data_IF_719293505251
#
_entry.id   IF_719293505251
#
_cell.length_a   1.000
_cell.length_b   1.000
_cell.length_c   1.000
_cell.angle_alpha   90.00
_cell.angle_beta   90.00
_cell.angle_gamma   90.00
#
_symmetry.space_group_name_H-M   'P 1'
#
loop_
_entity.id
_entity.type
_entity.pdbx_description
1 polymer ?
#
# COMPACT_ATOMS: atom_id res chain seq x y z
N UNK A 1 11.28 2.41 12.83
CA UNK A 1 12.25 1.12 13.34
C UNK A 1 12.11 0.10 12.15
N UNK A 2 10.99 -0.66 11.30
CA UNK A 2 10.62 -0.91 9.81
C UNK A 2 11.93 -0.64 9.02
N UNK A 3 11.70 0.46 8.22
CA UNK A 3 12.58 1.15 7.48
C UNK A 3 14.26 0.56 7.63
N UNK A 4 14.67 0.99 8.80
CA UNK A 4 16.10 0.55 9.57
C UNK A 4 15.86 -0.90 9.37
N UNK A 5 15.49 -1.69 9.46
CA UNK A 5 15.03 -3.23 9.38
C UNK A 5 14.89 -3.80 7.48
N UNK A 6 14.85 -3.04 6.68
CA UNK A 6 14.70 -3.08 5.49
C UNK A 6 12.96 -3.47 4.90
N UNK A 7 12.40 -3.17 5.91
CA UNK A 7 10.91 -3.32 5.63
C UNK A 7 10.18 -2.46 4.64
N UNK A 8 9.20 -2.74 3.76
CA UNK A 8 8.66 -1.68 3.14
C UNK A 8 7.06 -1.42 3.52
N UNK A 9 6.44 -0.20 4.57
CA UNK A 9 5.37 -0.36 4.73
C UNK A 9 4.48 0.19 3.54
N UNK A 10 3.19 -0.47 3.74
CA UNK A 10 2.28 0.05 2.65
C UNK A 10 0.88 0.49 3.57
N UNK A 11 0.19 1.46 3.24
CA UNK A 11 -0.99 1.94 3.88
C UNK A 11 -2.37 1.73 2.44
N UNK A 12 -3.18 0.83 3.10
CA UNK A 12 -4.06 0.69 1.92
C UNK A 12 -5.88 0.73 3.17
N UNK A 13 -6.37 2.06 3.05
CA UNK A 13 -7.44 2.63 3.36
C UNK A 13 -8.61 2.81 2.59
N UNK A 14 -9.80 2.90 3.38
CA UNK A 14 -10.89 3.38 2.80
C UNK A 14 -11.01 5.21 2.65
N UNK A 15 -9.93 5.96 3.41
CA UNK A 15 -10.13 7.50 3.43
C UNK A 15 -9.73 8.00 2.32
N UNK A 16 -10.15 9.27 2.51
CA UNK A 16 -10.02 9.99 1.11
C UNK A 16 -8.32 10.03 1.07
N UNK A 17 -7.89 10.06 -0.05
CA UNK A 17 -6.42 10.23 -0.62
C UNK A 17 -5.81 11.21 0.41
N UNK A 18 -6.58 12.83 0.40
CA UNK A 18 -5.62 13.69 1.25
C UNK A 18 -5.42 13.70 2.20
N UNK A 19 -6.26 12.70 3.33
CA UNK A 19 -6.58 12.29 4.53
C UNK A 19 -5.21 11.15 4.60
N UNK A 20 -5.20 9.86 3.79
CA UNK A 20 -4.32 8.81 3.85
C UNK A 20 -2.72 9.56 3.43
N UNK A 21 -2.57 10.64 2.46
CA UNK A 21 -1.76 11.03 2.42
C UNK A 21 -0.72 11.78 3.64
N UNK A 22 -1.51 12.85 4.60
CA UNK A 22 -1.44 13.35 5.53
C UNK A 22 -0.83 11.97 6.61
N UNK A 23 -1.48 11.50 6.77
CA UNK A 23 -1.07 10.16 8.02
C UNK A 23 0.18 9.76 7.35
N UNK A 24 0.07 9.19 6.03
CA UNK A 24 0.83 8.55 5.87
C UNK A 24 2.57 9.52 5.68
N UNK A 25 2.61 10.27 5.58
CA UNK A 25 3.64 11.61 6.02
C UNK A 25 4.06 11.44 7.70
N UNK A 26 3.00 11.84 8.34
CA UNK A 26 3.27 11.70 9.35
C UNK A 26 3.61 10.42 10.64
N UNK A 27 3.03 9.31 10.39
CA UNK A 27 4.02 8.27 10.06
C UNK A 27 5.27 7.45 9.43
N UNK A 28 5.43 8.56 9.00
CA UNK A 28 7.07 7.87 8.19
C UNK A 28 6.76 6.99 7.07
N UNK A 29 5.42 6.70 6.21
CA UNK A 29 5.33 5.85 5.57
C UNK A 29 5.95 6.30 3.94
N UNK A 30 5.46 7.51 3.84
CA UNK A 30 6.02 8.73 2.79
C UNK A 30 7.03 9.56 3.48
N UNK A 31 7.81 10.02 2.51
CA UNK A 31 9.10 10.65 2.83
C UNK A 31 8.65 12.28 3.26
N UNK A 32 9.02 12.78 4.15
CA UNK A 32 8.86 13.79 4.69
C UNK A 32 9.51 14.87 3.80
N UNK A 33 10.68 14.60 2.59
CA UNK A 33 10.85 15.63 1.81
C UNK A 33 10.16 15.23 0.89
N UNK A 34 8.90 15.00 0.63
CA UNK A 34 8.11 14.55 -0.64
C UNK A 34 8.46 15.93 -1.63
N UNK A 35 8.89 17.30 -1.40
CA UNK A 35 8.96 18.18 -2.68
C UNK A 35 10.62 17.76 -2.97
N UNK A 36 11.50 17.29 -2.40
CA UNK A 36 12.72 16.72 -3.09
C UNK A 36 12.79 15.57 -4.29
N UNK A 37 11.30 15.21 -3.91
CA UNK A 37 11.64 13.59 -5.03
C UNK A 37 11.11 14.31 -6.70
N UNK A 38 11.44 13.49 -7.41
CA UNK A 38 10.19 13.86 -8.75
C UNK A 38 8.82 14.07 -8.93
N UNK A 39 8.75 14.37 -9.34
CA UNK A 39 7.12 14.88 -9.28
C UNK A 39 6.60 13.15 -9.77
N UNK A 40 6.67 12.86 -10.88
CA UNK A 40 6.01 11.74 -11.18
C UNK A 40 6.53 10.19 -9.92
N UNK A 41 7.65 10.70 -9.42
CA UNK A 41 7.98 9.46 -7.99
C UNK A 41 7.24 9.81 -7.07
N UNK A 42 6.56 10.96 -6.94
CA UNK A 42 6.20 11.12 -6.36
C UNK A 42 4.08 10.85 -6.66
N UNK A 43 4.03 11.54 -7.21
CA UNK A 43 2.44 10.19 -7.92
C UNK A 43 2.49 9.11 -8.04
N UNK A 44 3.40 8.63 -7.88
CA UNK A 44 3.08 7.27 -8.03
C UNK A 44 3.33 6.51 -6.40
N UNK A 45 3.65 7.04 -5.62
CA UNK A 45 3.61 7.08 -3.85
C UNK A 45 2.09 6.60 -3.78
N UNK A 46 1.27 7.69 -4.16
CA UNK A 46 0.07 7.58 -3.00
C UNK A 46 -0.68 7.53 -5.01
N UNK A 47 -1.65 6.38 -4.93
CA UNK A 47 -2.49 5.89 -6.00
C UNK A 47 -4.29 6.17 -5.41
N UNK A 48 -5.70 6.24 -6.02
CA UNK A 48 -6.37 6.27 -5.94
C UNK A 48 -7.04 4.81 -5.60
N UNK A 49 -7.24 3.86 -5.26
CA UNK A 49 -7.90 2.38 -5.14
C UNK A 49 -8.82 1.93 -6.89
N UNK A 50 -9.41 3.25 -7.13
CA UNK A 50 -9.95 2.91 -8.45
C UNK A 50 -9.31 2.97 -9.53
N UNK A 51 -7.83 3.68 -9.59
CA UNK A 51 -6.73 3.72 -10.50
C UNK A 51 -5.80 2.40 -10.29
N UNK A 52 -5.78 1.79 -9.07
CA UNK A 52 -4.76 0.70 -9.07
C UNK A 52 -5.67 -0.47 -9.43
N UNK A 53 -7.01 -0.63 -9.35
CA UNK A 53 -7.57 -1.64 -9.77
C UNK A 53 -8.07 -1.67 -10.85
N UNK A 54 -7.98 -0.20 -11.74
CA UNK A 54 -7.63 -0.65 -13.59
C UNK A 54 -6.81 -0.95 -14.21
N UNK A 55 -5.48 -1.14 -13.30
CA UNK A 55 -4.17 -1.61 -13.48
C UNK A 55 -4.61 -3.35 -14.18
N UNK A 56 -3.90 -3.99 -15.10
CA UNK A 56 -3.97 -5.23 -15.17
C UNK A 56 -2.66 -5.82 -14.36
N UNK A 57 -2.86 -7.22 -13.78
CA UNK A 57 -1.83 -7.70 -12.91
C UNK A 57 0.03 -7.43 -13.66
N UNK A 58 -0.26 -7.93 -15.16
CA UNK A 58 1.18 -7.31 -15.67
C UNK A 58 1.55 -5.66 -15.50
N UNK A 59 0.84 -5.04 -15.56
CA UNK A 59 1.26 -3.55 -15.48
C UNK A 59 1.49 -3.43 -14.02
N UNK A 60 0.68 -3.71 -12.68
CA UNK A 60 1.40 -3.70 -11.53
C UNK A 60 2.44 -4.33 -11.41
N UNK A 61 2.64 -5.83 -12.17
CA UNK A 61 3.99 -6.06 -11.82
C UNK A 61 5.25 -5.45 -12.14
N UNK A 62 4.88 -4.40 -13.48
CA UNK A 62 6.20 -3.70 -14.32
C UNK A 62 6.46 -2.16 -13.42
N UNK A 63 5.62 -1.99 -12.48
CA UNK A 63 5.87 -1.11 -11.97
C UNK A 63 7.06 -0.71 -11.14
N UNK A 64 7.99 -0.23 -10.77
CA UNK A 64 9.13 0.01 -9.97
C UNK A 64 9.19 0.16 -8.95
N UNK A 65 8.04 0.46 -8.12
CA UNK A 65 7.35 -0.02 -6.79
C UNK A 65 6.40 0.15 -6.95
N UNK A 66 5.73 -0.79 -5.94
CA UNK A 66 4.17 -0.59 -5.47
C UNK A 66 3.74 1.03 -4.81
N UNK A 67 2.71 1.36 -5.06
CA UNK A 67 2.08 2.51 -4.43
C UNK A 67 1.91 2.72 -3.23
N UNK A 68 2.95 3.21 -2.01
CA UNK A 68 3.09 3.11 -0.21
C UNK A 68 1.83 3.55 0.06
N UNK A 69 0.98 4.17 -0.38
CA UNK A 69 -0.48 4.85 -0.18
C UNK A 69 -1.64 4.44 -1.67
N UNK A 70 -2.61 3.85 -1.16
CA UNK A 70 -3.26 3.23 -1.63
C UNK A 70 -4.97 3.59 -0.91
N UNK A 71 -5.81 4.70 -1.30
CA UNK A 71 -6.64 5.42 -0.38
C UNK A 71 -8.22 4.85 -1.44
N UNK A 72 -9.27 5.20 -0.89
CA UNK A 72 -10.44 4.44 -1.16
C UNK A 72 -10.31 2.94 -1.21
N UNK A 73 -9.74 2.26 -0.40
CA UNK A 73 -9.35 0.80 -0.53
C UNK A 73 -11.01 -0.18 -0.55
N UNK A 74 -11.58 -0.62 -1.56
CA UNK A 74 -12.34 -1.83 -1.42
C UNK A 74 -11.31 -3.19 -0.33
N UNK A 75 -12.41 -4.03 -0.10
CA UNK A 75 -11.69 -5.26 0.39
C UNK A 75 -10.50 -5.84 -0.43
N UNK A 76 -10.99 -5.96 -1.54
CA UNK A 76 -10.38 -6.64 -2.69
C UNK A 76 -9.50 -6.04 -3.42
N UNK A 77 -9.30 -4.79 -3.39
CA UNK A 77 -8.27 -4.18 -3.81
C UNK A 77 -6.87 -4.64 -3.06
N UNK A 78 -7.29 -4.57 -1.36
CA UNK A 78 -6.25 -5.13 -0.32
C UNK A 78 -5.50 -6.39 -0.65
N UNK A 79 -6.55 -7.49 -0.77
CA UNK A 79 -6.10 -8.57 -1.65
C UNK A 79 -4.94 -8.58 -2.73
N UNK A 80 -5.38 -7.30 -3.64
CA UNK A 80 -4.38 -7.73 -4.74
C UNK A 80 -3.21 -6.93 -4.30
N UNK A 81 -3.23 -5.85 -3.63
CA UNK A 81 -1.71 -5.81 -3.13
C UNK A 81 -1.24 -6.50 -2.50
N UNK A 82 -1.76 -7.55 -1.69
CA UNK A 82 -0.67 -8.63 -1.39
C UNK A 82 -0.48 -9.37 -2.55
N UNK A 83 -1.54 -10.04 -3.18
CA UNK A 83 -1.05 -10.77 -4.13
C UNK A 83 0.13 -10.46 -5.15
N UNK A 84 0.17 -8.79 -5.44
CA UNK A 84 1.11 -8.52 -5.85
C UNK A 84 2.70 -8.50 -5.48
N UNK A 85 2.69 -8.16 -4.30
CA UNK A 85 4.07 -8.31 -3.27
C UNK A 85 4.04 -9.68 -3.41
N UNK A 86 3.39 -10.70 -3.56
CA UNK A 86 3.35 -12.35 -3.44
C UNK A 86 3.85 -12.76 -4.77
N UNK A 87 3.61 -12.08 -5.96
CA UNK A 87 4.47 -12.33 -7.24
C UNK A 87 5.83 -11.91 -7.06
N UNK A 88 5.76 -10.82 -6.53
CA UNK A 88 7.28 -10.05 -6.44
C UNK A 88 7.77 -10.79 -5.11
N UNK A 89 7.82 -12.15 -5.19
CA UNK A 89 8.50 -12.90 -4.03
C UNK A 89 8.79 -12.30 -2.77
N UNK A 90 7.71 -11.58 -2.00
CA UNK A 90 8.12 -11.00 -0.74
C UNK A 90 6.63 -11.90 0.31
N UNK A 91 7.72 -11.31 1.19
CA UNK A 91 6.77 -11.77 2.51
C UNK A 91 5.76 -10.43 3.02
N UNK A 92 4.48 -11.21 3.39
CA UNK A 92 3.48 -9.63 3.68
C UNK A 92 3.03 -10.00 5.24
N UNK A 93 3.18 -9.17 6.21
CA UNK A 93 2.67 -8.93 7.17
C UNK A 93 1.51 -8.03 6.74
N UNK A 94 0.18 -8.19 7.28
CA UNK A 94 -0.96 -7.54 7.12
C UNK A 94 -1.76 -7.19 8.38
N UNK A 95 -1.83 -6.30 8.56
CA UNK A 95 -2.57 -5.31 9.96
C UNK A 95 -3.84 -4.88 9.46
N UNK A 96 -4.75 -5.18 10.66
CA UNK A 96 -5.58 -4.83 10.40
C UNK A 96 -6.93 -5.01 11.31
N UNK A 97 -7.94 -3.97 11.78
CA UNK A 97 -8.58 -3.92 12.71
C UNK A 97 -10.67 -4.01 12.32
N UNK A 98 -10.86 -4.16 11.20
CA UNK A 98 -12.23 -4.05 10.87
C UNK A 98 -12.39 -5.05 9.82
N UNK A 99 -13.81 -5.56 9.68
CA UNK A 99 -14.21 -6.93 9.11
C UNK A 99 -14.01 -6.76 7.83
N UNK A 100 -13.42 -5.62 6.75
CA UNK A 100 -12.87 -5.07 5.38
C UNK A 100 -11.55 -5.83 5.67
N UNK A 101 -10.98 -6.00 6.72
CA UNK A 101 -9.43 -6.65 6.39
C UNK A 101 -9.51 -8.19 6.47
N UNK A 102 -10.34 -8.58 7.01
CA UNK A 102 -10.43 -10.57 6.89
C UNK A 102 -10.17 -11.06 5.42
N UNK A 103 -10.44 -10.86 4.43
CA UNK A 103 -9.51 -10.93 3.19
C UNK A 103 -8.42 -11.19 3.24
N UNK A 104 -7.54 -10.08 3.29
CA UNK A 104 -6.26 -9.44 3.28
C UNK A 104 -5.40 -9.83 4.38
N UNK A 105 -5.91 -10.05 6.04
CA UNK A 105 -5.31 -10.59 6.80
C UNK A 105 -5.17 -12.19 7.07
N UNK A 106 -6.22 -12.94 5.70
CA UNK A 106 -5.97 -14.39 5.62
C UNK A 106 -5.13 -14.84 4.74
N UNK A 107 -5.11 -13.42 3.50
CA UNK A 107 -4.53 -13.61 2.27
C UNK A 107 -3.16 -13.58 2.31
N UNK A 108 -2.45 -12.46 3.68
CA UNK A 108 -1.09 -12.57 3.72
C UNK A 108 -0.64 -13.43 4.68
N UNK A 109 1.11 -13.75 4.39
CA UNK A 109 1.49 -14.73 5.21
C UNK A 109 1.38 -14.42 6.63
N UNK A 110 1.49 -13.38 7.77
CA UNK A 110 1.10 -13.35 8.54
C UNK A 110 0.01 -12.32 8.70
N UNK A 111 -1.61 -12.39 9.42
CA UNK A 111 -2.04 -11.93 9.45
C UNK A 111 -2.28 -11.07 11.13
N UNK A 112 -2.19 -9.90 11.48
CA UNK A 112 -2.11 -9.45 12.50
C UNK A 112 -4.15 -8.37 12.66
N UNK A 113 -4.22 -9.15 13.75
CA UNK A 113 -5.81 -8.56 13.80
C UNK A 113 -5.61 -7.34 15.36
N UNK A 114 -6.58 -6.41 15.45
CA UNK A 114 -6.16 -5.40 16.50
C UNK A 114 -7.69 -5.40 17.39
#
# INVERSE_FOLDING_TARGET
MFHRAGVSVHMLTGDHPETARAIALEVGILPTRMNEIAADIAKTMVMAAHDFDKLTDDEIDQLPRLPLVVARCAPQTKVRMIEALHRRERFVAMTGDGVNDSPSLKRADVGIAM
#
